data_IF_794958916495
#
_entry.id   IF_794958916495
#
_cell.length_a   1.000
_cell.length_b   1.000
_cell.length_c   1.000
_cell.angle_alpha   90.00
_cell.angle_beta   90.00
_cell.angle_gamma   90.00
#
_symmetry.space_group_name_H-M   'P 1'
#
loop_
_entity.id
_entity.type
_entity.pdbx_description
1 polymer ?
#
# COMPACT_ATOMS: atom_id res chain seq x y z
N UNK A 1 -1.83 1.71 15.50
CA UNK A 1 -2.64 2.69 14.65
C UNK A 1 -2.73 2.49 13.02
N UNK A 2 -1.81 1.74 11.70
CA UNK A 2 -2.15 1.76 10.46
C UNK A 2 -3.12 0.52 10.89
N UNK A 3 -3.05 -0.34 11.34
CA UNK A 3 -3.86 -1.76 11.94
C UNK A 3 -6.09 -0.97 12.29
N UNK A 4 -5.57 -0.14 12.83
CA UNK A 4 -7.14 0.35 13.34
C UNK A 4 -7.30 1.66 12.05
N UNK A 5 -6.73 2.18 11.32
CA UNK A 5 -7.43 3.08 10.12
C UNK A 5 -7.04 2.73 8.76
N UNK A 6 -6.12 1.74 8.77
CA UNK A 6 -5.91 1.72 7.10
C UNK A 6 -4.56 2.80 7.12
N UNK A 7 -4.56 4.00 7.38
CA UNK A 7 -3.61 4.49 7.15
C UNK A 7 -3.16 5.39 8.40
N UNK A 8 -1.50 6.53 7.98
CA UNK A 8 -1.40 6.80 8.98
C UNK A 8 -1.31 8.23 8.96
N UNK A 9 -2.67 9.27 9.25
CA UNK A 9 -2.74 10.39 9.40
C UNK A 9 -1.60 10.83 10.06
N UNK A 10 -1.36 12.21 9.98
CA UNK A 10 -0.33 13.17 10.62
C UNK A 10 -0.41 13.18 12.09
N UNK A 11 -1.89 13.22 12.84
CA UNK A 11 -1.81 13.00 13.78
C UNK A 11 -2.01 12.26 14.52
N UNK A 12 -1.90 11.16 13.77
CA UNK A 12 -1.88 9.73 14.41
C UNK A 12 0.38 9.45 14.97
N UNK A 13 0.43 9.99 13.76
CA UNK A 13 2.04 10.21 14.03
C UNK A 13 2.57 11.01 15.36
N UNK A 14 1.64 12.07 15.59
CA UNK A 14 2.12 12.89 16.44
C UNK A 14 2.15 12.24 17.61
N UNK A 15 0.69 11.77 17.63
CA UNK A 15 0.31 10.71 19.17
C UNK A 15 1.31 9.92 19.67
N UNK A 16 1.86 8.81 18.16
CA UNK A 16 2.77 7.67 18.45
C UNK A 16 4.00 8.27 19.30
N UNK A 17 4.68 9.59 18.57
CA UNK A 17 5.65 10.11 19.12
C UNK A 17 5.65 10.87 20.23
N UNK A 18 4.87 11.47 21.02
CA UNK A 18 4.42 11.71 22.27
C UNK A 18 4.04 10.71 23.17
N UNK A 19 3.42 8.98 22.98
CA UNK A 19 3.12 7.94 23.31
C UNK A 19 4.62 7.15 23.87
N UNK A 20 5.46 7.22 23.15
CA UNK A 20 6.97 6.49 22.74
C UNK A 20 8.21 7.82 23.77
N UNK A 21 7.81 8.78 23.89
CA UNK A 21 8.73 10.00 23.86
C UNK A 21 9.70 10.16 23.08
N UNK A 22 9.73 9.99 21.67
CA UNK A 22 10.65 10.67 21.20
C UNK A 22 10.20 11.69 20.08
N UNK A 23 10.71 12.46 19.27
CA UNK A 23 11.09 13.63 18.47
C UNK A 23 10.26 13.07 17.48
N UNK A 24 8.76 13.76 16.91
CA UNK A 24 8.15 14.26 15.58
C UNK A 24 9.30 13.60 14.61
N UNK A 25 9.78 14.02 14.41
CA UNK A 25 10.87 13.79 12.74
C UNK A 25 11.07 12.57 13.04
N UNK A 26 11.76 11.59 14.18
CA UNK A 26 11.81 10.43 14.05
C UNK A 26 10.95 9.63 13.50
N UNK A 27 9.64 9.86 14.15
CA UNK A 27 8.28 8.86 13.75
C UNK A 27 7.87 9.13 11.96
N UNK A 28 8.40 10.77 11.50
CA UNK A 28 8.34 10.55 9.94
C UNK A 28 9.23 9.87 8.95
N UNK A 29 10.57 9.81 10.05
CA UNK A 29 11.77 9.16 9.38
C UNK A 29 11.04 8.31 8.45
N UNK A 30 11.12 7.07 9.82
CA UNK A 30 10.75 5.50 9.85
C UNK A 30 9.22 5.85 8.71
N UNK A 31 8.31 6.19 9.51
CA UNK A 31 7.43 6.38 8.34
C UNK A 31 6.81 6.46 6.56
N UNK A 32 7.99 7.38 6.40
CA UNK A 32 8.45 7.31 5.20
C UNK A 32 9.62 6.93 4.26
N UNK A 33 10.20 6.37 4.80
CA UNK A 33 11.69 5.18 5.04
C UNK A 33 11.16 3.96 4.09
N UNK A 34 9.85 3.46 5.09
CA UNK A 34 9.48 1.97 5.05
C UNK A 34 8.53 2.00 4.56
N UNK A 35 8.48 1.59 2.97
CA UNK A 35 7.44 1.45 2.37
C UNK A 35 5.84 0.92 2.93
N UNK A 36 5.55 -0.22 3.31
CA UNK A 36 4.43 -0.87 4.07
C UNK A 36 3.90 0.25 4.79
N UNK A 37 4.26 1.61 5.39
CA UNK A 37 3.83 2.83 6.01
C UNK A 37 3.01 3.44 5.11
N UNK A 38 1.14 3.47 5.05
CA UNK A 38 0.69 4.20 4.32
C UNK A 38 0.41 5.39 5.35
N UNK A 39 0.51 6.73 4.09
CA UNK A 39 0.50 7.73 4.80
C UNK A 39 -0.73 8.72 3.81
N UNK A 40 -0.98 7.54 3.01
CA UNK A 40 -2.79 8.20 2.47
C UNK A 40 -3.80 6.79 2.37
N UNK A 41 -5.11 7.40 2.13
CA UNK A 41 -6.01 6.00 2.63
C UNK A 41 -5.87 5.01 1.03
N UNK A 42 -6.05 4.23 1.56
CA UNK A 42 -5.84 3.45 0.41
C UNK A 42 -7.55 2.46 0.94
N UNK A 43 -8.02 1.85 -0.71
CA UNK A 43 -9.03 0.88 -1.09
C UNK A 43 -9.64 0.24 0.17
N UNK A 44 -10.46 -0.58 0.51
CA UNK A 44 -10.61 -2.04 0.98
C UNK A 44 -9.33 -2.93 0.67
N UNK A 45 -9.17 -3.39 -0.64
CA UNK A 45 -8.01 -4.14 -1.42
C UNK A 45 -7.25 -3.32 -1.77
N UNK A 46 -6.18 -3.10 -1.52
CA UNK A 46 -4.71 -3.13 -1.94
C UNK A 46 -4.10 -3.82 -2.75
N UNK A 47 -3.74 -3.91 -4.16
CA UNK A 47 -3.63 -4.57 -5.18
C UNK A 47 -1.68 -3.84 -5.66
N UNK A 48 -0.59 -4.98 -5.32
CA UNK A 48 0.50 -4.49 -5.18
C UNK A 48 1.29 -5.15 -6.49
N UNK A 49 1.60 -4.78 -7.57
CA UNK A 49 2.30 -5.38 -8.58
C UNK A 49 3.64 -5.12 -8.68
N UNK A 50 4.37 -6.20 -8.24
CA UNK A 50 5.75 -6.28 -8.78
C UNK A 50 6.14 -5.53 -10.15
N UNK A 51 7.07 -4.92 -10.51
CA UNK A 51 7.76 -4.67 -11.95
C UNK A 51 9.15 -4.16 -11.89
N UNK A 52 9.69 -5.41 -10.67
CA UNK A 52 10.99 -4.93 -10.79
C UNK A 52 11.36 -6.45 -12.02
N UNK A 53 12.80 -6.32 -12.32
CA UNK A 53 13.15 -6.82 -13.59
C UNK A 53 12.96 -8.44 -13.79
N UNK A 54 12.97 -9.07 -12.92
CA UNK A 54 12.67 -10.61 -13.11
C UNK A 54 10.78 -11.03 -13.47
N UNK A 55 10.46 -9.90 -12.87
CA UNK A 55 9.09 -10.03 -12.97
C UNK A 55 8.33 -9.45 -14.66
N UNK A 56 9.23 -8.27 -14.88
CA UNK A 56 9.18 -7.69 -16.12
C UNK A 56 9.39 -8.59 -17.25
N UNK A 57 10.53 -9.22 -17.20
CA UNK A 57 10.92 -10.36 -18.10
C UNK A 57 9.91 -11.39 -18.17
N UNK A 58 8.95 -12.00 -17.07
CA UNK A 58 7.79 -12.80 -17.39
C UNK A 58 6.28 -11.96 -17.48
N UNK A 59 6.36 -10.70 -17.54
CA UNK A 59 5.15 -10.63 -18.10
C UNK A 59 4.52 -9.38 -17.09
N UNK A 60 5.02 -8.55 -16.51
CA UNK A 60 4.57 -7.87 -15.55
C UNK A 60 3.48 -7.11 -15.67
N UNK A 61 4.36 -6.40 -16.63
CA UNK A 61 3.31 -5.55 -17.45
C UNK A 61 2.04 -5.45 -18.85
N UNK A 62 2.33 -7.02 -18.86
CA UNK A 62 0.76 -7.37 -19.34
C UNK A 62 -0.44 -7.15 -18.29
N UNK A 63 -0.08 -8.00 -16.91
CA UNK A 63 -0.53 -7.94 -15.72
C UNK A 63 -0.90 -6.48 -15.49
N UNK A 64 -0.15 -5.57 -15.17
CA UNK A 64 -0.47 -4.40 -15.14
C UNK A 64 -1.37 -3.85 -15.64
N UNK A 65 -1.20 -3.93 -16.82
CA UNK A 65 -2.18 -3.40 -17.99
C UNK A 65 -3.41 -4.16 -17.94
N UNK A 66 -3.76 -5.09 -17.26
CA UNK A 66 -4.51 -5.87 -17.56
C UNK A 66 -5.73 -5.28 -16.74
N UNK A 67 -5.08 -5.22 -15.20
CA UNK A 67 -5.81 -4.46 -13.95
C UNK A 67 -6.68 -3.25 -14.27
N UNK A 68 -5.46 -2.37 -14.75
CA UNK A 68 -5.59 -1.22 -15.01
C UNK A 68 -7.43 -0.92 -16.19
N UNK A 69 -6.95 -1.57 -17.22
CA UNK A 69 -8.20 -1.75 -18.03
C UNK A 69 -9.32 -2.82 -17.09
N UNK A 70 -9.30 -2.87 -16.43
CA UNK A 70 -10.56 -3.86 -15.74
C UNK A 70 -11.20 -3.17 -14.61
N UNK A 71 -10.25 -2.38 -13.84
CA UNK A 71 -10.70 -1.57 -13.20
C UNK A 71 -10.93 -0.21 -12.99
N UNK A 72 -10.55 0.30 -14.61
CA UNK A 72 -10.12 1.45 -15.11
C UNK A 72 -9.98 2.49 -14.16
N UNK A 73 -8.69 1.79 -13.68
CA UNK A 73 -7.42 2.89 -12.50
C UNK A 73 -6.22 3.54 -12.98
N UNK A 74 -5.42 4.08 -12.50
CA UNK A 74 -4.30 5.03 -13.29
C UNK A 74 -3.43 3.91 -12.10
N UNK A 75 -1.71 3.56 -12.10
CA UNK A 75 -1.39 3.93 -10.89
C UNK A 75 -1.30 4.57 -9.59
N UNK A 76 -1.77 3.99 -8.36
CA UNK A 76 -1.67 5.05 -7.26
C UNK A 76 -3.04 5.38 -7.33
N UNK A 77 -3.95 5.10 -7.73
CA UNK A 77 -5.46 5.38 -7.67
C UNK A 77 -6.67 4.63 -7.47
N UNK A 78 -7.26 4.96 -6.74
CA UNK A 78 -8.38 3.93 -5.61
C UNK A 78 -9.56 4.62 -6.55
N UNK A 79 -10.36 3.42 -6.57
CA UNK A 79 -11.74 2.91 -7.07
C UNK A 79 -12.51 4.25 -6.49
N UNK A 80 -13.83 4.60 -7.00
CA UNK A 80 -14.59 5.44 -6.92
C UNK A 80 -15.50 4.75 -5.76
N UNK A 81 -15.82 3.53 -5.68
CA UNK A 81 -16.34 2.99 -4.21
C UNK A 81 -15.32 2.55 -3.25
N UNK A 82 -14.28 2.92 -3.11
CA UNK A 82 -13.48 2.83 -2.34
C UNK A 82 -13.02 0.94 -1.75
N UNK A 83 -12.92 0.29 -3.15
CA UNK A 83 -12.84 -0.87 -2.62
C UNK A 83 -11.10 -1.32 -3.27
N UNK A 84 -10.74 -1.03 -4.92
CA UNK A 84 -9.51 -1.27 -4.77
C UNK A 84 -8.50 -0.04 -4.88
N UNK A 85 -7.19 -0.20 -4.78
CA UNK A 85 -6.16 0.43 -4.87
C UNK A 85 -5.44 0.01 -5.46
N UNK A 86 -4.65 0.13 -6.66
CA UNK A 86 -3.57 -0.06 -7.46
C UNK A 86 -2.21 0.23 -7.31
N UNK A 87 -1.22 -0.05 -6.89
CA UNK A 87 0.05 0.38 -6.83
C UNK A 87 1.28 -0.80 -7.16
N UNK A 88 2.19 0.35 -8.16
CA UNK A 88 3.44 -0.67 -8.22
C UNK A 88 4.38 -0.66 -7.12
N UNK A 89 5.11 -1.52 -6.67
CA UNK A 89 5.53 -1.96 -5.79
C UNK A 89 7.53 -2.57 -6.72
N UNK A 90 8.04 -2.67 -5.72
CA UNK A 90 9.73 -3.45 -5.68
C UNK A 90 9.57 -4.67 -5.50
N UNK A 91 10.57 -5.01 -5.29
CA UNK A 91 10.79 -6.56 -5.50
C UNK A 91 10.03 -7.52 -4.01
N UNK A 92 8.98 -7.98 -4.11
CA UNK A 92 8.07 -8.86 -3.28
C UNK A 92 9.24 -10.04 -2.64
N UNK A 93 10.25 -10.37 -3.13
CA UNK A 93 11.67 -11.71 -2.71
C UNK A 93 10.73 -12.86 -3.15
N UNK A 94 9.77 -13.20 -4.01
CA UNK A 94 9.07 -14.31 -4.64
C UNK A 94 9.58 -14.90 -6.20
N UNK A 95 10.73 -14.18 -6.61
CA UNK A 95 10.95 -14.01 -8.11
C UNK A 95 11.44 -15.42 -8.81
N UNK A 96 11.35 -16.42 -7.90
CA UNK A 96 10.79 -17.39 -8.41
C UNK A 96 10.10 -18.13 -9.22
N UNK A 97 8.87 -17.47 -8.66
CA UNK A 97 7.28 -17.61 -8.72
C UNK A 97 7.01 -16.35 -9.46
N UNK A 98 7.64 -15.69 -10.28
CA UNK A 98 7.36 -14.03 -11.26
C UNK A 98 6.73 -14.71 -12.14
N UNK A 99 5.75 -13.85 -13.02
CA UNK A 99 5.49 -12.22 -12.17
C UNK A 99 4.16 -12.49 -10.89
N UNK A 100 4.56 -11.34 -9.74
CA UNK A 100 3.99 -11.71 -8.99
C UNK A 100 3.22 -10.24 -8.79
N UNK A 101 2.64 -10.39 -7.47
CA UNK A 101 0.69 -9.76 -7.46
C UNK A 101 0.29 -9.60 -6.16
N UNK A 102 0.79 -8.95 -5.16
CA UNK A 102 0.13 -9.12 -4.06
C UNK A 102 -1.43 -8.40 -3.78
N UNK A 103 -2.28 -9.31 -3.19
CA UNK A 103 -3.50 -8.38 -2.72
C UNK A 103 -3.45 -8.11 -1.27
N UNK A 104 -3.27 -7.14 -0.17
CA UNK A 104 -3.71 -7.03 0.89
C UNK A 104 -4.75 -6.57 0.83
N UNK A 105 -5.67 -7.26 2.45
CA UNK A 105 -7.01 -6.60 2.64
C UNK A 105 -6.62 -5.77 3.50
N UNK A 106 -7.29 -4.81 3.89
CA UNK A 106 -7.20 -3.22 4.82
C UNK A 106 -8.19 -3.63 5.73
N UNK A 107 -8.08 -4.31 6.78
CA UNK A 107 -9.18 -4.53 7.77
C UNK A 107 -9.53 -3.16 8.30
N UNK A 108 -10.63 -2.24 7.78
CA UNK A 108 -11.11 -1.08 8.65
C UNK A 108 -11.76 -2.27 9.82
N UNK A 109 -11.27 -2.33 11.13
CA UNK A 109 -12.12 -2.37 12.35
C UNK A 109 -12.63 -0.92 12.76
N UNK A 110 -13.53 -0.55 12.29
CA UNK A 110 -13.89 0.26 12.23
C UNK A 110 -16.06 0.03 12.36
N UNK A 111 -16.08 -0.85 13.74
CA UNK A 111 -17.16 -1.08 14.09
C UNK A 111 -17.27 -0.19 14.85
N UNK A 112 -18.31 0.61 14.20
CA UNK A 112 -19.07 1.88 14.62
C UNK A 112 -19.15 1.63 16.15
N UNK A 113 -19.13 2.69 17.48
CA UNK A 113 -19.54 3.22 18.30
C UNK A 113 -20.60 4.37 17.44
#
# INVERSE_FOLDING_TARGET
MQRQHGWLPISAMHHVAEFIGMPRMRVYEVATFYTMFMRNPTGKHHIQVCTTTPCWLRGSDEILNTIKKTLDLKVGETTKDNMFTLSEVECLGACVNAPMVQVRKIQHICKGF
#
